data_IF_118825941083
#
_entry.id   IF_118825941083
#
_cell.length_a   1.000
_cell.length_b   1.000
_cell.length_c   1.000
_cell.angle_alpha   90.00
_cell.angle_beta   90.00
_cell.angle_gamma   90.00
#
_symmetry.space_group_name_H-M   'P 1'
#
loop_
_entity.id
_entity.type
_entity.pdbx_description
1 polymer ?
#
# COMPACT_ATOMS: atom_id res chain seq x y z
N UNK A 1 2.61 20.91 -0.13
CA UNK A 1 3.15 19.93 -0.67
C UNK A 1 2.83 18.17 -0.52
N UNK A 2 0.74 18.16 -0.55
CA UNK A 2 0.54 16.82 0.11
C UNK A 2 -0.46 15.83 -0.82
N UNK A 3 -0.24 16.23 -2.03
CA UNK A 3 -1.05 15.85 -3.14
C UNK A 3 -0.19 14.73 -4.02
N UNK A 4 0.57 14.88 -4.20
CA UNK A 4 1.64 14.12 -4.59
C UNK A 4 1.77 12.46 -4.08
N UNK A 5 1.42 12.15 -2.65
CA UNK A 5 1.38 11.44 -1.33
C UNK A 5 0.82 10.53 -1.87
N UNK A 6 -0.38 11.31 -1.99
CA UNK A 6 -2.05 10.16 -1.82
C UNK A 6 -1.97 9.84 -2.81
N UNK A 7 -1.86 10.19 -4.38
CA UNK A 7 -1.56 9.79 -5.23
C UNK A 7 -1.14 8.80 -5.18
N UNK A 8 0.08 8.31 -4.26
CA UNK A 8 1.06 7.29 -4.73
C UNK A 8 0.63 5.93 -3.67
N UNK A 9 -0.37 6.40 -2.89
CA UNK A 9 -1.32 5.48 -1.96
C UNK A 9 -0.59 5.49 -0.74
N UNK A 10 0.20 6.36 -0.83
CA UNK A 10 0.90 7.16 0.68
C UNK A 10 0.41 7.26 1.98
N UNK A 11 -0.15 7.19 2.99
CA UNK A 11 -0.79 7.42 3.84
C UNK A 11 -0.15 8.82 4.25
N UNK A 12 -1.53 9.78 4.43
CA UNK A 12 -1.26 11.12 4.70
C UNK A 12 -1.05 11.54 6.51
N UNK A 13 -0.72 12.35 6.37
CA UNK A 13 -0.30 12.66 8.19
C UNK A 13 -1.56 13.11 9.02
N UNK A 14 -2.86 13.65 8.39
CA UNK A 14 -4.19 13.37 8.92
C UNK A 14 -4.21 11.86 9.25
N UNK A 15 -4.67 11.14 8.17
CA UNK A 15 -4.93 9.21 8.46
C UNK A 15 -3.58 9.02 9.34
N UNK A 16 -2.53 8.93 9.34
CA UNK A 16 -1.37 8.54 10.85
C UNK A 16 -2.11 9.30 11.65
N UNK A 17 -2.62 10.10 11.95
CA UNK A 17 -2.82 10.59 12.90
C UNK A 17 -4.10 10.26 13.52
N UNK A 18 -5.34 9.78 12.78
CA UNK A 18 -6.21 9.13 13.03
C UNK A 18 -5.92 7.84 13.53
N UNK A 19 -5.16 6.94 12.73
CA UNK A 19 -5.05 5.65 13.53
C UNK A 19 -3.81 6.06 14.62
N UNK A 20 -3.13 7.06 14.80
CA UNK A 20 -2.82 7.09 16.14
C UNK A 20 -3.98 7.20 17.41
N UNK A 21 -5.19 7.60 16.99
CA UNK A 21 -6.09 7.63 18.13
C UNK A 21 -6.70 6.76 17.87
N UNK A 22 -7.19 5.77 17.32
CA UNK A 22 -8.11 4.97 16.92
C UNK A 22 -7.58 3.58 18.00
N UNK A 23 -8.52 3.19 18.20
CA UNK A 23 -8.56 1.68 19.44
C UNK A 23 -9.04 0.59 18.73
N UNK A 24 -8.98 -0.47 19.36
CA UNK A 24 -9.80 -1.72 18.63
C UNK A 24 -9.93 -2.35 17.72
N UNK A 25 -11.04 -2.76 17.12
CA UNK A 25 -11.07 -3.00 15.94
C UNK A 25 -11.52 -1.56 14.85
N UNK A 26 -11.79 -0.35 15.30
CA UNK A 26 -11.65 0.43 14.71
C UNK A 26 -10.13 0.75 14.25
N UNK A 27 -8.86 0.65 15.12
CA UNK A 27 -7.48 1.02 14.35
C UNK A 27 -7.09 -0.29 13.71
N UNK A 28 -7.48 -1.53 13.89
CA UNK A 28 -7.23 -2.26 12.78
C UNK A 28 -7.92 -2.15 11.54
N UNK A 29 -9.41 -1.65 10.92
CA UNK A 29 -10.15 -1.50 9.97
C UNK A 29 -9.14 0.03 9.09
N UNK A 30 -8.67 1.10 10.12
CA UNK A 30 -7.89 2.29 9.82
C UNK A 30 -6.83 1.72 9.32
N UNK A 31 -5.86 0.78 9.53
CA UNK A 31 -4.60 0.60 9.63
C UNK A 31 -4.84 -0.23 8.22
N UNK A 32 -5.60 -1.34 7.89
CA UNK A 32 -5.59 -2.04 7.23
C UNK A 32 -6.14 -1.46 5.55
N UNK A 33 -6.98 -0.38 5.74
CA UNK A 33 -7.85 0.73 5.00
C UNK A 33 -6.42 1.01 4.47
N UNK A 34 -5.70 1.40 4.83
CA UNK A 34 -4.52 2.65 4.42
C UNK A 34 -3.36 1.97 3.92
N UNK A 35 -2.94 0.43 4.62
CA UNK A 35 -2.34 -0.40 4.08
C UNK A 35 -2.47 -1.31 2.75
N UNK A 36 -3.88 -1.06 2.38
CA UNK A 36 -4.56 -1.80 1.18
C UNK A 36 -4.01 -0.52 -0.22
N UNK A 37 -3.75 0.55 0.27
CA UNK A 37 -4.49 1.80 -0.32
C UNK A 37 -2.85 1.88 -0.45
N UNK A 38 -1.68 1.79 0.47
CA UNK A 38 -0.67 2.13 -0.22
C UNK A 38 0.20 1.05 -0.48
N UNK A 39 -0.30 -0.18 -0.89
CA UNK A 39 0.36 -1.27 -1.56
C UNK A 39 -0.04 -1.14 -2.76
N UNK A 40 -1.44 -0.73 -2.94
CA UNK A 40 -1.70 -0.73 -5.18
C UNK A 40 -1.04 0.46 -5.48
N UNK A 41 -0.83 1.48 -4.46
CA UNK A 41 0.72 2.68 -5.03
C UNK A 41 1.21 2.09 -5.22
N UNK A 42 2.15 1.11 -4.29
CA UNK A 42 3.34 0.48 -4.96
C UNK A 42 3.51 -0.41 -5.99
N UNK A 43 2.24 -1.08 -6.22
CA UNK A 43 1.93 -1.83 -7.06
C UNK A 43 2.25 -1.22 -8.84
N UNK A 44 1.29 0.01 -8.50
CA UNK A 44 1.47 0.97 -9.55
C UNK A 44 2.63 1.52 -9.90
N UNK A 45 3.73 1.66 -9.35
CA UNK A 45 5.22 2.52 -9.17
C UNK A 45 6.44 1.26 -9.83
N UNK A 46 5.91 0.28 -8.93
CA UNK A 46 6.48 -1.27 -9.40
C UNK A 46 5.95 -1.49 -10.99
N UNK A 47 5.15 -1.20 -11.68
CA UNK A 47 4.75 -1.71 -12.75
C UNK A 47 5.08 -0.63 -13.96
N UNK A 48 5.25 0.52 -13.42
CA UNK A 48 6.51 1.58 -14.18
C UNK A 48 7.37 0.84 -14.31
N UNK A 49 8.01 0.57 -12.80
CA UNK A 49 9.64 0.54 -13.34
C UNK A 49 9.88 -0.61 -14.24
N UNK A 50 8.62 -2.17 -14.23
CA UNK A 50 8.89 -2.83 -15.30
C UNK A 50 8.41 -2.49 -16.54
N UNK A 51 7.80 -1.57 -16.91
CA UNK A 51 7.40 -0.67 -18.19
C UNK A 51 8.52 -0.04 -18.83
N UNK A 52 9.35 0.35 -18.43
CA UNK A 52 10.18 1.56 -18.14
C UNK A 52 11.71 1.56 -17.78
N UNK A 53 12.22 0.72 -16.62
CA UNK A 53 13.13 0.58 -16.24
C UNK A 53 14.46 0.15 -16.88
N UNK A 54 15.50 0.46 -16.44
CA UNK A 54 16.86 0.39 -17.30
C UNK A 54 17.77 -1.07 -16.43
N UNK A 55 17.79 -0.89 -14.93
CA UNK A 55 18.46 -1.61 -14.46
C UNK A 55 18.00 -3.21 -14.19
N UNK A 56 17.92 -4.08 -14.67
CA UNK A 56 17.66 -5.82 -14.31
C UNK A 56 16.88 -5.83 -13.13
N UNK A 57 17.90 -5.35 -11.77
CA UNK A 57 18.32 -6.03 -11.08
C UNK A 57 16.89 -4.99 -10.22
N UNK A 58 16.50 -3.86 -10.65
CA UNK A 58 15.09 -3.23 -10.32
C UNK A 58 14.00 -3.36 -10.97
N UNK A 59 13.86 -4.42 -11.98
CA UNK A 59 13.17 -4.79 -12.43
C UNK A 59 12.51 -6.14 -12.13
N UNK A 60 13.66 -6.64 -11.48
CA UNK A 60 13.37 -7.90 -11.20
C UNK A 60 12.86 -7.69 -9.40
N UNK A 61 13.22 -6.98 -8.67
CA UNK A 61 12.52 -6.56 -7.68
C UNK A 61 11.59 -6.23 -7.87
N UNK A 62 10.79 -5.22 -9.02
CA UNK A 62 9.67 -5.11 -9.05
C UNK A 62 8.57 -5.86 -9.52
N UNK A 63 8.75 -6.81 -10.12
CA UNK A 63 8.29 -8.23 -10.00
C UNK A 63 7.77 -8.70 -8.87
N UNK A 64 9.05 -8.82 -8.06
CA UNK A 64 9.12 -9.79 -6.31
C UNK A 64 7.88 -8.99 -5.71
N UNK A 65 8.06 -7.17 -5.81
CA UNK A 65 6.86 -6.58 -5.05
C UNK A 65 5.89 -7.03 -5.60
N UNK A 66 5.38 -6.78 -6.81
CA UNK A 66 3.88 -6.94 -7.38
C UNK A 66 3.36 -7.94 -6.43
N UNK A 67 4.02 -9.36 -6.71
CA UNK A 67 3.44 -10.71 -6.27
C UNK A 67 3.91 -10.43 -4.67
N UNK A 68 4.35 -10.38 -4.26
CA UNK A 68 4.16 -10.22 -2.81
C UNK A 68 3.33 -9.12 -2.47
N UNK A 69 3.09 -8.21 -2.49
CA UNK A 69 2.40 -7.04 -2.09
C UNK A 69 1.06 -7.44 -2.73
N UNK A 70 0.68 -8.06 -3.89
CA UNK A 70 -0.77 -8.60 -3.95
C UNK A 70 -1.18 -9.57 -3.37
N UNK A 71 -0.65 -10.71 -2.88
CA UNK A 71 -0.86 -11.66 -1.65
C UNK A 71 -1.31 -11.08 -0.21
N UNK A 72 -0.70 -9.84 -0.04
CA UNK A 72 -0.65 -8.75 1.19
C UNK A 72 -2.06 -8.13 1.29
N UNK A 73 -2.01 -7.41 -0.18
CA UNK A 73 -4.03 -7.46 -0.35
C UNK A 73 -4.98 -8.55 0.15
N UNK A 74 -4.36 -9.07 -0.48
CA UNK A 74 -5.70 -10.34 -0.36
C UNK A 74 -5.92 -10.53 0.93
N UNK A 75 -4.96 -11.14 2.01
CA UNK A 75 -4.67 -11.75 3.02
C UNK A 75 -5.72 -10.00 3.97
N UNK A 76 -4.63 -8.51 3.98
CA UNK A 76 -5.68 -7.30 4.34
C UNK A 76 -6.98 -7.64 3.91
N UNK A 77 -7.14 -7.58 2.93
CA UNK A 77 -8.97 -7.53 2.76
C UNK A 77 -9.88 -8.18 3.05
N UNK A 78 -9.07 -9.92 3.21
CA UNK A 78 -9.40 -11.15 4.07
C UNK A 78 -9.74 -10.69 5.70
N UNK A 79 -8.85 -10.13 6.48
CA UNK A 79 -9.11 -9.61 7.81
C UNK A 79 -10.53 -8.48 8.15
N UNK A 80 -10.00 -7.90 7.06
CA UNK A 80 -10.79 -6.63 6.83
C UNK A 80 -12.29 -7.24 6.90
N UNK A 81 -12.60 -7.96 6.00
CA UNK A 81 -13.54 -8.42 6.16
C UNK A 81 -14.34 -9.14 7.13
N UNK A 82 -13.47 -9.96 8.16
CA UNK A 82 -13.67 -10.70 8.92
C UNK A 82 -14.30 -9.79 10.56
N UNK A 83 -14.06 -8.26 10.41
CA UNK A 83 -13.86 -6.91 11.83
C UNK A 83 -15.31 -6.72 11.78
#
# INVERSE_FOLDING_TARGET
MGGDHAAMGMMTDEHLEQLRRAQGADASKQFLTGMIAHHEGAGTMAQTEIDTGQAEEAVRLAHEIIETQQREIDTMKSILGAL
#
